data_IF_011324810545
#
_entry.id   IF_011324810545
#
_cell.length_a   1.000
_cell.length_b   1.000
_cell.length_c   1.000
_cell.angle_alpha   90.00
_cell.angle_beta   90.00
_cell.angle_gamma   90.00
#
_symmetry.space_group_name_H-M   'P 1'
#
loop_
_entity.id
_entity.type
_entity.pdbx_description
1 polymer ?
#
# COMPACT_ATOMS: atom_id res chain seq x y z
N UNK A 1 -22.73 -14.30 5.60
CA UNK A 1 -21.39 -14.84 6.17
C UNK A 1 -20.47 -15.83 4.98
N UNK A 2 -20.98 -16.94 4.76
CA UNK A 2 -20.57 -18.04 4.08
C UNK A 2 -19.55 -17.86 2.88
N UNK A 3 -20.08 -17.07 1.84
CA UNK A 3 -19.91 -15.79 1.17
C UNK A 3 -18.40 -15.39 1.69
N UNK A 4 -18.45 -14.76 2.55
CA UNK A 4 -17.46 -13.77 3.01
C UNK A 4 -16.07 -14.81 3.06
N UNK A 5 -16.44 -15.54 3.89
CA UNK A 5 -15.55 -16.55 4.51
C UNK A 5 -14.55 -17.46 3.18
N UNK A 6 -15.58 -17.59 1.97
CA UNK A 6 -15.20 -18.48 0.85
C UNK A 6 -14.33 -17.51 0.14
N UNK A 7 -14.95 -16.34 -0.07
CA UNK A 7 -13.32 -15.33 -0.92
C UNK A 7 -12.25 -15.11 0.25
N UNK A 8 -12.47 -14.65 1.46
CA UNK A 8 -10.94 -14.80 2.17
C UNK A 8 -10.64 -15.90 2.12
N UNK A 9 -10.80 -16.93 1.98
CA UNK A 9 -10.28 -18.30 1.74
C UNK A 9 -9.50 -18.42 0.85
N UNK A 10 -10.57 -18.16 -0.45
CA UNK A 10 -9.84 -18.35 -1.64
C UNK A 10 -8.66 -17.23 -1.75
N UNK A 11 -8.92 -15.94 -1.49
CA UNK A 11 -7.95 -14.88 -1.47
C UNK A 11 -6.47 -15.34 -1.18
N UNK A 12 -6.49 -15.67 0.61
CA UNK A 12 -5.56 -15.73 1.50
C UNK A 12 -4.84 -17.02 1.06
N UNK A 13 -5.42 -18.29 0.60
CA UNK A 13 -4.91 -19.13 0.00
C UNK A 13 -4.29 -19.43 -1.31
N UNK A 14 -3.93 -18.11 -2.43
CA UNK A 14 -3.86 -18.06 -3.46
C UNK A 14 -2.57 -18.80 -3.46
N UNK A 15 -2.11 -19.57 -4.43
CA UNK A 15 -0.68 -20.00 -4.89
C UNK A 15 -0.24 -21.41 -4.06
N UNK A 16 -1.14 -21.77 -2.92
CA UNK A 16 -1.27 -22.84 -1.84
C UNK A 16 -1.74 -24.20 -2.42
N UNK A 17 -3.04 -24.41 -3.26
CA UNK A 17 -3.46 -25.26 -3.71
C UNK A 17 -2.40 -26.52 -4.50
N UNK A 18 -2.78 -27.80 -4.18
CA UNK A 18 -2.32 -28.29 -5.10
C UNK A 18 -2.55 -28.92 -6.73
N UNK A 19 -1.98 -27.88 -7.34
CA UNK A 19 -2.07 -27.43 -8.57
C UNK A 19 -0.64 -27.14 -9.31
N UNK A 20 -0.33 -26.82 -10.79
CA UNK A 20 0.55 -25.82 -11.45
C UNK A 20 1.42 -24.86 -10.78
N UNK A 21 0.06 -23.98 -9.92
CA UNK A 21 0.62 -22.72 -9.26
C UNK A 21 0.92 -22.79 -7.93
N UNK A 22 1.15 -23.89 -7.43
CA UNK A 22 1.52 -23.98 -6.14
C UNK A 22 2.73 -23.30 -5.89
N UNK A 23 3.28 -22.18 -4.97
CA UNK A 23 4.72 -21.71 -4.66
C UNK A 23 5.53 -22.41 -2.86
N UNK A 24 5.07 -22.56 -2.22
CA UNK A 24 5.21 -23.45 -1.07
C UNK A 24 6.59 -24.01 -1.32
N UNK A 25 6.93 -24.34 -2.00
CA UNK A 25 8.46 -25.12 -2.54
C UNK A 25 9.21 -24.15 -2.84
N UNK A 26 8.74 -23.52 -4.14
CA UNK A 26 9.75 -21.94 -4.40
C UNK A 26 9.51 -21.24 -3.32
N UNK A 27 8.73 -20.80 -1.97
CA UNK A 27 9.16 -20.07 -0.90
C UNK A 27 10.22 -20.38 -0.21
N UNK A 28 9.97 -22.23 0.04
CA UNK A 28 11.13 -22.75 1.26
C UNK A 28 12.65 -22.27 0.21
N UNK A 29 12.17 -22.71 -0.71
CA UNK A 29 13.86 -22.58 -2.16
C UNK A 29 14.35 -20.80 -1.81
N UNK A 30 13.59 -20.43 -1.89
CA UNK A 30 14.08 -18.68 -1.70
C UNK A 30 14.87 -18.37 -0.44
N UNK A 31 13.74 -18.83 0.47
CA UNK A 31 14.43 -18.55 1.83
C UNK A 31 16.14 -19.03 1.96
N UNK A 32 15.89 -20.63 1.79
CA UNK A 32 17.17 -20.88 2.00
C UNK A 32 18.70 -20.58 1.09
N UNK A 33 18.17 -20.27 -0.21
CA UNK A 33 19.06 -19.63 -1.13
C UNK A 33 19.71 -18.07 -0.74
N UNK A 34 18.50 -17.36 -0.01
CA UNK A 34 18.51 -15.88 0.75
C UNK A 34 19.76 -16.55 1.75
N UNK A 35 19.55 -17.29 2.76
CA UNK A 35 20.45 -17.56 4.29
C UNK A 35 21.49 -18.08 3.23
N UNK A 36 21.81 -18.74 2.15
CA UNK A 36 23.34 -19.62 1.80
C UNK A 36 23.40 -17.88 1.53
N UNK A 37 23.06 -17.34 0.78
CA UNK A 37 23.29 -16.03 0.39
C UNK A 37 24.50 -15.00 1.04
N UNK A 38 23.64 -14.83 2.33
CA UNK A 38 24.27 -14.37 3.43
C UNK A 38 25.20 -14.46 4.47
N UNK A 39 25.16 -16.05 4.64
CA UNK A 39 26.22 -16.85 5.21
C UNK A 39 27.50 -17.11 4.26
N UNK A 40 27.55 -17.28 3.03
CA UNK A 40 28.67 -16.48 1.82
C UNK A 40 28.99 -15.30 2.28
N UNK A 41 28.33 -14.12 2.72
CA UNK A 41 29.07 -13.03 2.78
C UNK A 41 29.57 -12.87 4.08
N UNK A 42 29.42 -14.04 5.31
CA UNK A 42 29.95 -13.82 6.36
C UNK A 42 28.55 -13.16 7.19
N UNK A 43 27.45 -13.40 6.81
CA UNK A 43 26.74 -12.34 7.82
C UNK A 43 25.66 -13.47 8.25
N UNK A 44 25.50 -13.89 9.80
CA UNK A 44 24.58 -14.99 10.32
C UNK A 44 23.02 -14.87 9.66
N UNK A 45 22.57 -14.15 9.22
CA UNK A 45 21.17 -13.79 8.22
C UNK A 45 20.76 -12.83 7.22
N UNK A 46 20.19 -13.30 6.44
CA UNK A 46 19.64 -12.19 5.16
C UNK A 46 18.79 -10.80 6.01
N UNK A 47 18.39 -10.92 6.99
CA UNK A 47 18.38 -9.82 7.47
C UNK A 47 19.26 -8.74 7.91
N UNK A 48 20.42 -9.58 8.61
CA UNK A 48 21.66 -9.00 8.76
C UNK A 48 22.35 -8.36 7.46
N UNK A 49 22.62 -9.28 6.47
CA UNK A 49 22.93 -8.74 5.17
C UNK A 49 22.62 -7.55 4.79
N UNK A 50 20.84 -7.40 5.06
CA UNK A 50 20.56 -6.44 3.97
C UNK A 50 19.81 -5.22 5.06
N UNK A 51 19.84 -5.38 6.29
CA UNK A 51 20.20 -3.69 7.14
C UNK A 51 21.39 -3.15 7.23
N UNK A 52 22.23 -3.70 6.20
CA UNK A 52 23.54 -2.64 6.55
C UNK A 52 23.15 -1.63 5.55
N UNK A 53 23.16 -1.54 4.71
CA UNK A 53 22.92 -0.52 3.87
C UNK A 53 21.39 0.33 4.20
N UNK A 54 20.71 0.16 5.02
CA UNK A 54 19.31 0.58 5.77
C UNK A 54 19.62 1.64 6.71
N UNK A 55 18.19 2.18 6.55
CA UNK A 55 18.26 3.50 8.21
C UNK A 55 18.45 2.87 9.39
N UNK A 56 18.23 1.35 9.47
CA UNK A 56 17.91 0.84 10.56
C UNK A 56 19.30 0.39 10.93
N UNK A 57 20.23 -0.28 10.11
CA UNK A 57 21.49 -0.82 10.59
C UNK A 57 21.84 -2.29 10.79
N UNK A 58 20.71 -2.35 11.77
CA UNK A 58 20.64 -3.41 12.76
C UNK A 58 19.38 -4.37 13.13
N UNK A 59 19.07 -5.52 13.34
CA UNK A 59 17.96 -6.20 13.71
C UNK A 59 17.73 -5.96 15.05
N UNK A 60 18.46 -4.99 15.99
CA UNK A 60 17.96 -4.77 16.72
C UNK A 60 17.19 -2.98 17.03
N UNK A 61 17.85 -2.10 16.54
CA UNK A 61 16.75 -0.84 15.55
C UNK A 61 15.74 -1.29 15.20
N UNK A 62 15.66 -2.21 14.35
CA UNK A 62 14.00 -2.71 13.99
C UNK A 62 13.20 -3.08 15.08
N UNK A 63 13.62 -4.52 15.54
CA UNK A 63 13.00 -4.41 17.06
C UNK A 63 12.60 -3.58 18.10
N UNK A 64 13.56 -2.45 18.38
CA UNK A 64 13.03 -1.37 19.06
C UNK A 64 11.98 -0.81 18.94
N UNK A 65 12.05 -0.46 16.77
CA UNK A 65 11.24 1.02 16.14
C UNK A 65 9.82 -0.23 16.65
N UNK A 66 9.53 -1.56 16.65
CA UNK A 66 8.66 -2.32 16.39
C UNK A 66 8.32 -2.39 17.70
N UNK A 67 8.63 -2.58 18.59
CA UNK A 67 8.24 -2.83 19.92
C UNK A 67 7.38 -1.51 19.96
N UNK A 68 8.12 -0.72 20.25
CA UNK A 68 7.51 0.79 20.34
C UNK A 68 6.46 1.08 19.51
N UNK A 69 6.25 0.53 18.21
CA UNK A 69 4.72 0.72 17.71
C UNK A 69 4.26 0.07 18.51
N UNK A 70 4.09 -0.73 18.84
CA UNK A 70 3.43 -2.62 19.40
C UNK A 70 2.67 -1.85 20.95
N UNK A 71 3.33 -1.09 21.67
CA UNK A 71 3.07 -0.41 22.85
C UNK A 71 2.31 0.18 22.58
N UNK A 72 2.67 1.28 21.40
CA UNK A 72 1.87 2.26 21.18
C UNK A 72 0.34 2.55 21.09
N UNK A 73 0.37 1.07 20.08
CA UNK A 73 -0.75 1.28 19.35
C UNK A 73 -1.82 -0.21 19.47
N UNK A 74 -1.19 -0.82 20.00
CA UNK A 74 -2.22 -2.29 20.91
C UNK A 74 -3.59 -1.55 21.43
N UNK A 75 -3.40 -0.46 22.46
CA UNK A 75 -4.22 -0.46 22.83
C UNK A 75 -5.55 0.15 22.14
N UNK A 76 -5.15 0.81 21.22
CA UNK A 76 -6.06 1.38 20.17
C UNK A 76 -6.90 0.37 19.43
N UNK A 77 -5.91 -0.86 18.90
CA UNK A 77 -6.43 -1.65 18.05
C UNK A 77 -6.91 -2.67 18.96
N UNK A 78 -7.22 -2.52 20.27
CA UNK A 78 -8.05 -3.55 21.19
C UNK A 78 -9.11 -3.05 21.31
N UNK A 79 -9.39 -1.70 21.10
CA UNK A 79 -10.54 -0.42 21.25
C UNK A 79 -11.28 -0.74 19.88
N UNK A 80 -10.79 -0.32 18.92
CA UNK A 80 -11.37 -0.20 17.55
C UNK A 80 -11.65 -2.02 17.25
N UNK A 81 -11.28 -2.92 17.86
CA UNK A 81 -11.33 -4.09 17.60
C UNK A 81 -13.11 -4.57 18.17
N UNK A 82 -13.00 -4.16 20.07
CA UNK A 82 -13.79 -4.10 20.59
C UNK A 82 -15.76 -3.50 20.46
N UNK A 83 -15.07 -2.22 19.40
CA UNK A 83 -16.61 -1.42 18.86
C UNK A 83 -16.52 -2.16 17.40
N UNK A 84 -16.05 -2.58 16.42
CA UNK A 84 -16.31 -3.31 15.70
C UNK A 84 -17.01 -5.12 16.22
N UNK A 85 -16.83 -5.46 16.79
CA UNK A 85 -17.44 -6.59 17.53
C UNK A 85 -18.36 -6.53 18.16
N UNK A 86 -19.00 -5.01 19.07
CA UNK A 86 -20.01 -4.81 19.48
C UNK A 86 -21.14 -4.45 18.27
N UNK A 87 -20.34 -3.80 17.43
CA UNK A 87 -21.37 -3.90 15.92
C UNK A 87 -22.21 -4.84 15.63
N UNK A 88 -20.94 -6.06 15.48
CA UNK A 88 -21.47 -7.51 15.12
C UNK A 88 -22.65 -7.74 15.48
N UNK A 89 -22.34 -8.21 16.92
CA UNK A 89 -22.85 -8.48 17.94
C UNK A 89 -24.35 -7.88 18.36
N UNK A 90 -24.60 -6.61 18.23
CA UNK A 90 -25.94 -5.97 17.65
C UNK A 90 -27.04 -6.29 16.32
N UNK A 91 -26.06 -6.71 15.67
CA UNK A 91 -26.59 -7.28 14.13
C UNK A 91 -26.60 -8.59 14.14
N UNK A 92 -26.27 -9.60 14.22
CA UNK A 92 -26.08 -10.70 14.57
C UNK A 92 -26.15 -11.79 15.64
N UNK A 93 -26.48 -11.21 16.67
CA UNK A 93 -26.88 -11.55 18.67
C UNK A 93 -25.56 -11.68 19.03
N UNK A 94 -25.76 -11.56 20.74
CA UNK A 94 -24.64 -11.54 21.45
C UNK A 94 -23.59 -12.81 21.40
N UNK A 95 -24.01 -13.91 20.96
CA UNK A 95 -23.26 -14.85 20.40
C UNK A 95 -21.75 -14.90 19.04
N UNK A 96 -22.03 -14.02 18.95
CA UNK A 96 -21.48 -13.52 17.69
C UNK A 96 -20.13 -13.32 18.23
N UNK A 97 -19.37 -14.13 17.14
CA UNK A 97 -17.49 -13.84 17.65
C UNK A 97 -17.33 -13.16 15.97
N UNK A 98 -16.16 -12.33 16.12
CA UNK A 98 -16.28 -11.62 14.39
C UNK A 98 -14.70 -12.70 14.23
N UNK A 99 -14.58 -13.05 12.87
CA UNK A 99 -13.76 -13.52 12.40
C UNK A 99 -13.17 -12.73 11.21
N UNK A 100 -11.84 -13.30 10.88
CA UNK A 100 -11.06 -12.51 10.00
C UNK A 100 -11.94 -11.99 8.51
N UNK A 101 -12.33 -12.78 7.87
CA UNK A 101 -13.60 -12.66 7.01
C UNK A 101 -14.90 -11.89 7.52
N UNK A 102 -14.80 -11.39 8.64
CA UNK A 102 -16.23 -10.53 8.83
C UNK A 102 -15.37 -9.01 9.07
N UNK A 103 -13.87 -8.55 9.25
CA UNK A 103 -13.50 -7.37 10.07
C UNK A 103 -14.04 -6.57 8.77
N UNK A 104 -13.62 -6.77 7.84
CA UNK A 104 -13.85 -5.28 6.31
C UNK A 104 -15.42 -4.97 6.32
N UNK A 105 -16.07 -6.19 6.55
CA UNK A 105 -17.25 -6.04 6.33
C UNK A 105 -17.90 -5.01 7.72
N UNK A 106 -17.94 -5.40 8.95
CA UNK A 106 -18.01 -4.42 9.73
C UNK A 106 -17.62 -3.36 10.35
N UNK A 107 -16.27 -3.30 9.66
CA UNK A 107 -15.32 -2.14 10.00
C UNK A 107 -16.04 -1.31 9.11
N UNK A 108 -16.42 -1.74 7.52
CA UNK A 108 -17.27 -0.63 7.30
C UNK A 108 -18.31 0.20 7.24
N UNK A 109 -19.12 -0.88 7.61
CA UNK A 109 -20.48 -0.04 8.40
C UNK A 109 -20.27 0.16 9.92
N UNK A 110 -19.34 0.46 10.62
CA UNK A 110 -18.93 1.58 11.42
C UNK A 110 -18.49 2.62 10.86
N UNK A 111 -17.71 2.78 9.81
CA UNK A 111 -17.64 3.83 9.43
C UNK A 111 -18.21 4.88 8.98
N UNK A 112 -19.42 3.58 8.09
CA UNK A 112 -20.77 4.42 7.61
C UNK A 112 -21.72 5.16 8.55
N UNK A 113 -21.80 4.06 9.78
CA UNK A 113 -22.34 4.68 10.95
C UNK A 113 -21.98 6.05 11.87
N UNK A 114 -20.84 6.00 11.75
CA UNK A 114 -19.68 7.30 12.69
C UNK A 114 -19.35 8.48 11.58
N UNK A 115 -19.15 8.49 10.57
CA UNK A 115 -18.68 9.55 9.76
C UNK A 115 -19.90 9.26 8.40
N UNK A 116 -20.98 8.82 8.01
CA UNK A 116 -21.70 8.62 6.98
C UNK A 116 -21.18 9.61 5.86
N UNK A 117 -19.99 8.69 5.27
CA UNK A 117 -19.49 9.30 4.56
C UNK A 117 -19.55 8.13 3.42
N UNK A 118 -20.23 8.17 2.13
CA UNK A 118 -19.98 7.03 1.28
C UNK A 118 -18.93 7.79 0.13
N UNK A 119 -18.32 6.68 -0.10
CA UNK A 119 -17.36 7.22 -1.20
C UNK A 119 -17.59 7.44 -2.35
N UNK A 120 -18.85 7.05 -2.98
CA UNK A 120 -19.57 7.25 -4.10
C UNK A 120 -20.61 8.69 -4.09
N UNK A 121 -20.56 9.51 -3.04
CA UNK A 121 -20.70 10.93 -3.36
C UNK A 121 -19.50 11.30 -3.51
N UNK A 122 -18.44 10.90 -2.91
CA UNK A 122 -17.50 11.85 -3.34
C UNK A 122 -16.38 11.28 -4.51
N UNK A 123 -16.75 10.15 -5.24
CA UNK A 123 -15.92 10.29 -6.69
C UNK A 123 -16.15 11.08 -7.62
N UNK A 124 -17.46 11.67 -7.90
CA UNK A 124 -17.10 13.16 -9.05
C UNK A 124 -16.32 14.24 -8.49
N UNK A 125 -16.16 14.21 -7.22
CA UNK A 125 -15.24 15.36 -7.18
C UNK A 125 -13.86 15.20 -7.22
N UNK A 126 -13.48 13.88 -7.58
CA UNK A 126 -11.81 13.15 -7.78
C UNK A 126 -11.78 12.63 -9.24
N UNK A 127 -12.57 13.44 -9.98
CA UNK A 127 -12.24 13.23 -11.26
C UNK A 127 -10.58 13.34 -11.59
N UNK A 128 -10.10 12.64 -12.83
CA UNK A 128 -8.54 12.91 -12.83
C UNK A 128 -8.12 13.82 -13.05
N UNK A 129 -8.25 14.92 -13.92
CA UNK A 129 -8.38 15.86 -14.54
C UNK A 129 -8.17 17.48 -13.39
N UNK A 130 -9.22 17.06 -12.39
CA UNK A 130 -9.69 18.14 -11.43
C UNK A 130 -8.47 18.08 -10.95
N UNK A 131 -7.94 16.73 -10.25
CA UNK A 131 -7.10 15.79 -8.97
C UNK A 131 -6.10 16.22 -9.63
N UNK A 132 -5.29 16.37 -11.11
CA UNK A 132 -4.34 17.07 -11.56
C UNK A 132 -4.06 17.95 -11.44
N UNK A 133 -4.65 19.11 -11.64
CA UNK A 133 -5.03 20.36 -11.82
C UNK A 133 -4.78 20.78 -9.81
N UNK A 134 -5.62 19.97 -9.44
CA UNK A 134 -5.31 20.35 -7.67
C UNK A 134 -3.79 19.99 -7.05
N UNK A 135 -2.91 19.08 -8.19
CA UNK A 135 -1.74 19.07 -7.57
C UNK A 135 -0.99 20.08 -7.92
N UNK A 136 -1.34 19.73 -9.20
CA UNK A 136 -0.21 21.20 -9.78
C UNK A 136 -0.49 22.21 -9.24
N UNK A 137 -2.02 22.86 -9.14
CA UNK A 137 -2.34 24.08 -8.28
C UNK A 137 -1.15 23.97 -6.68
N UNK A 138 -1.15 23.47 -6.07
CA UNK A 138 -0.64 22.74 -4.33
C UNK A 138 0.94 23.01 -4.89
N UNK A 139 1.45 22.67 -5.69
CA UNK A 139 2.98 23.02 -6.13
C UNK A 139 3.52 24.18 -6.83
N UNK A 140 2.07 24.80 -7.58
CA UNK A 140 2.62 25.97 -7.87
C UNK A 140 2.36 26.77 -6.38
N UNK A 141 1.44 26.87 -5.42
CA UNK A 141 1.37 27.81 -4.33
C UNK A 141 2.58 27.42 -3.69
N UNK A 142 3.24 25.86 -3.34
CA UNK A 142 4.19 26.17 -2.26
C UNK A 142 5.56 26.26 -3.06
N UNK A 143 5.93 26.03 -4.05
CA UNK A 143 6.86 26.68 -5.28
C UNK A 143 7.14 27.28 -5.38
N UNK A 144 6.07 28.01 -6.31
CA UNK A 144 6.14 28.48 -7.81
C UNK A 144 6.14 28.19 -8.80
N UNK A 145 6.42 27.20 -8.85
CA UNK A 145 6.51 26.47 -10.17
C UNK A 145 5.11 26.58 -10.90
N UNK A 146 5.43 26.11 -12.41
CA UNK A 146 4.43 25.77 -13.06
C UNK A 146 4.29 25.07 -13.73
N UNK A 147 3.21 24.57 -14.35
CA UNK A 147 3.44 23.10 -15.77
C UNK A 147 2.33 23.31 -17.12
N UNK A 148 3.03 23.12 -17.99
CA UNK A 148 2.67 23.50 -19.06
C UNK A 148 2.34 22.17 -20.13
N UNK A 149 1.50 21.48 -20.05
CA UNK A 149 1.60 20.34 -20.93
C UNK A 149 1.84 20.59 -23.09
N UNK A 150 2.92 19.73 -22.81
CA UNK A 150 3.79 19.39 -24.25
C UNK A 150 3.95 18.41 -24.85
N UNK A 151 2.62 18.00 -25.97
CA UNK A 151 2.27 17.21 -26.66
C UNK A 151 3.77 16.78 -27.85
N UNK A 152 4.68 17.54 -28.00
CA UNK A 152 5.38 17.44 -28.93
C UNK A 152 6.78 16.70 -28.03
N UNK A 153 6.62 16.68 -27.01
CA UNK A 153 7.85 15.49 -26.71
C UNK A 153 7.64 14.51 -26.60
N UNK A 154 8.73 13.21 -26.80
CA UNK A 154 8.31 11.87 -26.73
C UNK A 154 8.50 11.46 -26.00
N UNK A 155 6.90 10.30 -25.47
CA UNK A 155 6.57 9.62 -24.89
C UNK A 155 6.95 8.15 -24.90
N UNK A 156 6.99 7.71 -23.88
CA UNK A 156 6.99 5.77 -23.65
C UNK A 156 6.07 5.02 -24.26
N UNK A 157 4.74 5.81 -23.64
CA UNK A 157 3.35 5.08 -23.78
C UNK A 157 2.51 6.16 -24.17
N UNK A 158 1.30 5.78 -25.01
CA UNK A 158 0.06 6.51 -25.17
C UNK A 158 -0.44 7.20 -24.10
N UNK A 159 -0.61 7.02 -22.52
CA UNK A 159 -1.37 7.35 -21.63
C UNK A 159 -0.64 7.73 -20.75
N UNK A 160 0.75 8.61 -21.62
CA UNK A 160 1.74 9.00 -20.76
C UNK A 160 1.59 11.15 -21.13
N UNK A 161 1.48 11.53 -20.17
CA UNK A 161 1.46 13.11 -20.53
C UNK A 161 3.00 13.62 -20.36
N UNK A 162 3.43 14.90 -21.44
CA UNK A 162 4.43 15.34 -20.88
C UNK A 162 4.54 16.64 -20.36
N UNK A 163 4.70 17.23 -19.58
CA UNK A 163 5.26 18.74 -18.46
C UNK A 163 6.24 19.46 -19.03
N UNK A 164 6.00 20.72 -19.58
CA UNK A 164 7.71 21.42 -18.78
C UNK A 164 7.09 22.31 -17.64
N UNK A 165 7.94 22.38 -17.14
CA UNK A 165 7.96 22.58 -15.35
C UNK A 165 8.75 23.75 -15.59
N UNK A 166 8.36 25.37 -15.27
CA UNK A 166 8.78 26.34 -15.04
C UNK A 166 9.07 27.03 -13.78
N UNK A 167 10.22 27.94 -13.78
CA UNK A 167 10.18 28.38 -12.14
C UNK A 167 9.32 29.89 -11.88
N UNK A 168 9.26 30.42 -10.88
CA UNK A 168 8.31 31.70 -10.80
C UNK A 168 8.32 32.45 -11.40
N UNK A 169 9.75 32.75 -12.41
CA UNK A 169 10.20 33.94 -13.24
C UNK A 169 9.99 33.40 -14.83
N UNK A 170 9.73 31.95 -14.97
CA UNK A 170 9.31 31.65 -16.55
C UNK A 170 10.59 31.19 -17.08
N UNK A 171 11.39 30.38 -15.92
CA UNK A 171 12.56 29.89 -16.93
C UNK A 171 12.37 28.05 -16.47
N UNK A 172 12.47 27.69 -17.83
CA UNK A 172 12.75 26.30 -17.93
C UNK A 172 13.22 25.83 -16.77
N UNK A 173 12.72 24.65 -16.02
CA UNK A 173 13.26 23.94 -15.12
C UNK A 173 13.76 22.34 -15.61
N UNK A 174 12.17 21.61 -15.91
CA UNK A 174 12.39 20.46 -15.84
C UNK A 174 11.18 19.76 -16.99
N UNK A 175 11.47 18.40 -17.11
CA UNK A 175 10.62 17.73 -18.11
C UNK A 175 10.37 16.76 -16.90
N UNK A 176 8.17 17.01 -16.71
CA UNK A 176 7.73 15.90 -16.27
C UNK A 176 6.61 15.06 -16.42
N UNK A 177 6.76 13.98 -16.51
CA UNK A 177 5.87 13.14 -16.84
C UNK A 177 5.01 12.60 -16.00
N UNK A 178 3.61 12.65 -16.23
CA UNK A 178 2.13 11.72 -15.67
C UNK A 178 2.23 10.97 -16.20
N UNK A 179 2.02 9.52 -15.81
CA UNK A 179 1.46 8.12 -15.92
C UNK A 179 0.61 7.55 -15.15
N UNK A 180 -0.62 7.68 -15.35
CA UNK A 180 -1.61 7.81 -13.95
C UNK A 180 -2.54 6.30 -14.67
N UNK A 181 -2.61 5.74 -15.85
CA UNK A 181 -3.27 4.80 -16.30
C UNK A 181 -2.63 3.37 -16.38
N UNK A 182 -1.33 3.61 -16.73
CA UNK A 182 -0.48 2.85 -16.94
C UNK A 182 0.39 2.18 -15.79
N UNK A 183 0.32 0.83 -15.54
CA UNK A 183 0.85 -0.02 -14.70
C UNK A 183 2.29 -0.40 -15.01
N UNK A 184 3.01 0.14 -14.67
CA UNK A 184 4.53 0.09 -14.77
C UNK A 184 4.51 -0.51 -13.61
N UNK A 185 5.76 -1.40 -13.30
CA UNK A 185 6.31 -2.55 -12.57
C UNK A 185 6.98 -1.24 -11.72
N UNK A 186 6.61 -0.71 -10.75
CA UNK A 186 7.33 -0.30 -9.55
C UNK A 186 8.24 -0.80 -9.16
N UNK A 187 9.76 0.03 -9.06
CA UNK A 187 11.14 -0.55 -8.18
C UNK A 187 10.83 -1.24 -6.54
N UNK A 188 9.55 -0.78 -5.87
CA UNK A 188 8.24 -1.60 -5.20
C UNK A 188 8.10 -2.97 -5.46
N UNK A 189 7.14 -2.98 -6.32
CA UNK A 189 7.28 -4.39 -7.02
C UNK A 189 8.00 -5.24 -7.37
N UNK A 190 8.84 -4.53 -8.03
CA UNK A 190 10.38 -5.73 -8.31
C UNK A 190 11.33 -6.07 -6.69
N UNK A 191 11.05 -5.49 -5.72
CA UNK A 191 11.59 -5.70 -4.45
C UNK A 191 10.32 -6.95 -3.25
N UNK A 192 9.96 -6.95 -4.15
CA UNK A 192 8.67 -8.25 -3.53
C UNK A 192 8.61 -9.29 -4.75
N UNK A 193 9.54 -9.51 -5.37
CA UNK A 193 9.44 -10.61 -6.18
C UNK A 193 10.98 -11.09 -6.06
#
# INVERSE_FOLDING_TARGET
RDLRRELYMAYNTKCTHDNASNNLEIVKKLANVRMEIAQLLGYDNFAEYNLQERMAQNSESVYKLLDQLLEAYTPTAKQEYAEVQALARQAEGEDFVLMPWDWAYYSHKLKDRKFNIDDELLRPYFELNNVKQGVFGLATRLYGITFKKNPDIPVYHKDVDAYEVFDKDGKFLAVFYTCLLYTSPSPRDLSTS
#
